data_IF_844596874798
#
_entry.id   IF_844596874798
#
_cell.length_a   1.000
_cell.length_b   1.000
_cell.length_c   1.000
_cell.angle_alpha   90.00
_cell.angle_beta   90.00
_cell.angle_gamma   90.00
#
_symmetry.space_group_name_H-M   'P 1'
#
loop_
_entity.id
_entity.type
_entity.pdbx_description
1 polymer ?
#
# COMPACT_ATOMS: atom_id res chain seq x y z
N UNK A 1 22.42 -50.29 5.13
CA UNK A 1 21.46 -49.81 5.08
C UNK A 1 21.22 -49.04 6.59
N UNK A 2 21.66 -47.75 5.96
CA UNK A 2 21.41 -46.53 7.02
C UNK A 2 20.31 -45.43 6.64
N UNK A 3 18.85 -46.23 7.03
CA UNK A 3 17.62 -45.13 6.73
C UNK A 3 18.07 -44.14 7.18
N UNK A 4 18.34 -42.68 6.61
CA UNK A 4 17.83 -41.48 7.34
C UNK A 4 16.42 -41.22 7.73
N UNK A 5 16.03 -41.72 9.18
CA UNK A 5 15.15 -41.04 9.66
C UNK A 5 15.30 -39.73 9.32
N UNK A 6 14.69 -38.80 8.07
CA UNK A 6 14.55 -37.26 8.28
C UNK A 6 13.40 -37.51 9.09
N UNK A 7 14.32 -36.50 10.33
CA UNK A 7 13.54 -36.18 11.65
C UNK A 7 12.46 -34.88 11.07
N UNK A 8 11.18 -35.66 11.20
CA UNK A 8 10.17 -34.68 10.54
C UNK A 8 10.30 -33.62 11.12
N UNK A 9 10.30 -32.52 10.52
CA UNK A 9 10.10 -30.87 11.47
C UNK A 9 9.31 -30.65 12.39
N UNK A 10 10.05 -30.47 13.59
CA UNK A 10 9.28 -29.93 14.86
C UNK A 10 8.17 -29.00 14.76
N UNK A 11 6.95 -29.07 14.93
CA UNK A 11 5.96 -27.95 15.07
C UNK A 11 6.41 -26.82 15.62
N UNK A 12 7.35 -26.62 15.70
CA UNK A 12 7.60 -25.13 16.63
C UNK A 12 8.61 -24.56 14.89
N UNK A 13 8.81 -25.47 14.67
CA UNK A 13 9.83 -25.32 12.97
C UNK A 13 8.40 -25.03 11.98
N UNK A 14 7.63 -25.59 11.99
CA UNK A 14 6.51 -25.40 10.46
C UNK A 14 5.70 -24.28 11.20
N UNK A 15 5.73 -23.46 12.49
CA UNK A 15 5.13 -22.66 13.01
C UNK A 15 5.99 -21.32 12.41
N UNK A 16 7.21 -21.02 12.46
CA UNK A 16 8.25 -20.64 11.95
C UNK A 16 7.94 -20.49 10.47
N UNK A 17 7.87 -21.39 9.47
CA UNK A 17 7.89 -21.19 8.02
C UNK A 17 6.51 -20.58 7.83
N UNK A 18 5.24 -20.86 8.54
CA UNK A 18 4.28 -20.24 8.18
C UNK A 18 3.78 -18.55 8.19
N UNK A 19 4.54 -18.41 9.46
CA UNK A 19 4.79 -16.96 9.81
C UNK A 19 6.11 -16.53 9.01
N UNK A 20 7.22 -16.97 8.41
CA UNK A 20 7.56 -16.41 7.01
C UNK A 20 6.99 -16.25 6.03
N UNK A 21 5.95 -17.08 6.13
CA UNK A 21 5.18 -16.91 4.00
C UNK A 21 4.59 -15.74 4.98
N UNK A 22 3.65 -15.83 5.74
CA UNK A 22 2.78 -14.82 5.65
C UNK A 22 3.53 -12.89 5.58
N UNK A 23 4.55 -12.76 6.56
CA UNK A 23 5.34 -11.86 6.49
C UNK A 23 6.09 -11.38 4.77
N UNK A 24 6.37 -12.61 3.98
CA UNK A 24 7.06 -12.26 3.19
C UNK A 24 6.27 -12.25 1.96
N UNK A 25 4.66 -12.59 2.09
CA UNK A 25 3.78 -12.37 1.15
C UNK A 25 3.26 -10.92 1.44
N UNK A 26 3.01 -10.20 2.83
CA UNK A 26 2.96 -8.60 2.61
C UNK A 26 4.13 -8.15 2.18
N UNK A 27 5.16 -8.67 2.37
CA UNK A 27 6.73 -7.83 0.97
C UNK A 27 6.10 -8.02 -0.06
N UNK A 28 5.63 -8.93 -0.93
CA UNK A 28 5.35 -9.20 -2.12
C UNK A 28 4.44 -8.15 -2.61
N UNK A 29 3.23 -7.75 -1.44
CA UNK A 29 2.18 -6.99 -1.66
C UNK A 29 2.78 -5.31 -1.85
N UNK A 30 3.39 -4.55 -1.27
CA UNK A 30 4.48 -3.58 -1.27
C UNK A 30 5.13 -3.99 -2.18
N UNK A 31 5.47 -4.79 -2.74
CA UNK A 31 6.42 -4.46 -4.29
C UNK A 31 5.86 -4.54 -5.43
N UNK A 32 4.54 -4.74 -4.99
CA UNK A 32 3.35 -4.71 -6.63
C UNK A 32 3.85 -6.31 -7.00
N UNK A 33 4.26 -7.07 -6.61
CA UNK A 33 4.86 -8.32 -7.07
C UNK A 33 3.20 -9.43 -6.85
N UNK A 34 2.24 -9.40 -7.30
CA UNK A 34 1.29 -9.91 -7.53
C UNK A 34 1.18 -11.05 -7.71
N UNK A 35 1.77 -11.30 -9.16
CA UNK A 35 2.16 -13.18 -9.57
C UNK A 35 3.03 -14.19 -8.25
N UNK A 36 3.57 -13.19 -7.70
CA UNK A 36 4.35 -13.96 -6.44
C UNK A 36 3.51 -14.24 -5.23
N UNK A 37 2.57 -13.57 -5.09
CA UNK A 37 1.79 -13.19 -3.61
C UNK A 37 0.85 -14.24 -4.38
N UNK A 38 0.47 -14.56 -5.54
CA UNK A 38 -0.68 -15.59 -6.06
C UNK A 38 -0.10 -17.04 -5.98
N UNK A 39 1.28 -16.83 -6.29
CA UNK A 39 1.90 -18.49 -6.11
C UNK A 39 2.25 -18.76 -4.46
N UNK A 40 2.99 -17.45 -3.48
CA UNK A 40 2.78 -17.89 -2.30
C UNK A 40 1.69 -18.32 -1.40
N UNK A 41 0.63 -17.82 -1.51
CA UNK A 41 -0.49 -17.55 -1.31
C UNK A 41 -0.94 -19.43 -1.01
N UNK A 42 -0.98 -20.07 -2.44
CA UNK A 42 -0.82 -21.29 -2.71
C UNK A 42 0.11 -21.98 -2.19
N UNK A 43 1.20 -21.87 -1.88
CA UNK A 43 2.08 -22.45 -1.38
C UNK A 43 1.97 -22.52 0.12
N UNK A 44 1.53 -21.51 0.70
CA UNK A 44 0.89 -21.50 2.66
C UNK A 44 0.01 -22.44 2.16
N UNK A 45 -0.93 -22.48 1.46
CA UNK A 45 -2.32 -23.10 1.85
C UNK A 45 -1.97 -24.47 1.86
N UNK A 46 -0.86 -25.04 0.68
CA UNK A 46 -0.83 -26.33 1.06
C UNK A 46 0.14 -26.54 2.31
N UNK A 47 1.28 -25.99 2.68
CA UNK A 47 1.61 -25.68 4.08
C UNK A 47 0.37 -26.16 5.59
N UNK A 48 -0.15 -24.86 5.86
CA UNK A 48 -0.73 -25.25 6.45
C UNK A 48 -2.15 -26.47 6.43
N UNK A 49 -2.08 -26.95 5.46
CA UNK A 49 -3.31 -28.22 5.18
C UNK A 49 -2.37 -29.42 5.85
N UNK A 50 -0.98 -29.48 5.24
CA UNK A 50 -0.50 -30.51 5.66
C UNK A 50 0.55 -30.43 7.09
N UNK A 51 -0.10 -28.70 7.65
CA UNK A 51 0.39 -28.62 9.20
C UNK A 51 -0.72 -29.48 10.37
N UNK A 52 -2.22 -29.07 9.31
CA UNK A 52 -3.24 -29.50 10.09
C UNK A 52 -3.78 -30.86 10.48
N UNK A 53 -3.38 -31.78 9.26
CA UNK A 53 -3.04 -33.16 9.08
C UNK A 53 -2.53 -34.01 10.04
N UNK A 54 -1.31 -33.13 10.31
CA UNK A 54 -0.14 -34.01 11.12
C UNK A 54 -0.64 -33.56 12.89
N UNK A 55 -0.94 -31.94 13.08
CA UNK A 55 -0.64 -31.94 13.89
C UNK A 55 -2.37 -31.73 14.75
N UNK A 56 -3.39 -32.21 14.03
CA UNK A 56 -4.78 -31.69 14.75
C UNK A 56 -4.92 -30.58 15.64
N UNK A 57 -4.53 -29.43 14.51
CA UNK A 57 -4.25 -28.15 15.73
C UNK A 57 -5.25 -27.18 15.70
N UNK A 58 -5.50 -26.74 17.09
CA UNK A 58 -6.29 -25.93 17.03
C UNK A 58 -6.24 -23.79 16.62
N UNK A 59 -5.10 -24.25 16.12
CA UNK A 59 -5.12 -23.03 15.16
C UNK A 59 -5.16 -22.92 13.77
N UNK A 60 -6.27 -24.05 13.43
CA UNK A 60 -6.54 -24.03 12.02
C UNK A 60 -7.38 -23.14 11.67
N UNK A 61 -8.65 -22.56 12.18
CA UNK A 61 -9.49 -21.63 12.26
C UNK A 61 -8.50 -20.34 11.66
N UNK A 62 -7.43 -19.74 12.92
CA UNK A 62 -6.53 -18.83 12.41
C UNK A 62 -6.04 -18.81 11.20
N UNK A 63 -5.77 -20.07 11.12
CA UNK A 63 -4.53 -19.55 9.46
C UNK A 63 -5.53 -20.18 8.39
N UNK A 64 -6.49 -20.12 8.80
CA UNK A 64 -7.83 -20.37 7.36
C UNK A 64 -7.95 -18.85 7.14
N UNK A 65 -8.22 -18.22 8.52
CA UNK A 65 -8.83 -16.54 8.13
C UNK A 65 -7.76 -16.13 7.72
N UNK A 66 -6.24 -16.37 8.03
CA UNK A 66 -5.51 -15.68 7.14
C UNK A 66 -5.46 -16.41 5.63
N UNK A 67 -5.62 -17.16 5.36
CA UNK A 67 -5.84 -17.49 4.20
C UNK A 67 -6.80 -16.79 3.30
N UNK A 68 -7.92 -16.58 4.17
CA UNK A 68 -9.48 -15.74 3.39
C UNK A 68 -8.98 -14.49 3.28
N UNK A 69 -7.96 -13.46 4.39
CA UNK A 69 -7.88 -12.31 4.26
C UNK A 69 -7.01 -11.88 2.99
N UNK A 70 -6.30 -12.89 2.85
CA UNK A 70 -5.39 -12.91 2.03
C UNK A 70 -5.54 -12.89 0.00
N UNK A 71 -6.65 -14.35 0.06
CA UNK A 71 -7.33 -14.25 -1.14
C UNK A 71 -8.34 -13.43 -1.19
N UNK A 72 -9.34 -13.06 -0.30
CA UNK A 72 -10.26 -11.73 -0.36
C UNK A 72 -9.13 -9.99 -1.10
N UNK A 73 -8.29 -10.27 -0.23
CA UNK A 73 -6.99 -8.81 -0.88
C UNK A 73 -6.63 -8.87 -2.19
N UNK A 74 -6.48 -9.60 -2.64
CA UNK A 74 -5.78 -10.13 -3.71
C UNK A 74 -7.11 -10.13 -4.95
N UNK A 75 -8.21 -10.94 -4.78
CA UNK A 75 -9.50 -10.42 -5.53
C UNK A 75 -10.00 -9.09 -5.90
N UNK A 76 -9.99 -8.41 -4.30
CA UNK A 76 -10.00 -6.89 -4.30
C UNK A 76 -9.25 -6.01 -5.06
N UNK A 77 -7.81 -6.17 -5.51
CA UNK A 77 -7.04 -5.52 -5.60
C UNK A 77 -7.36 -5.08 -7.30
N UNK A 78 -8.09 -5.70 -8.49
CA UNK A 78 -7.98 -4.97 -9.50
C UNK A 78 -9.13 -3.97 -9.82
N UNK A 79 -8.22 -3.03 -9.67
CA UNK A 79 -9.15 -1.36 -9.78
C UNK A 79 -9.76 -1.35 -11.19
N UNK A 80 -10.70 -1.87 -11.18
CA UNK A 80 -11.55 -1.74 -12.94
C UNK A 80 -12.65 0.05 -12.51
N UNK A 81 -11.83 1.18 -12.58
CA UNK A 81 -12.45 2.11 -13.06
C UNK A 81 -13.43 1.89 -14.26
N UNK A 82 -14.66 1.78 -14.46
CA UNK A 82 -15.24 1.70 -15.49
C UNK A 82 -15.52 3.32 -15.93
N UNK A 83 -14.90 3.38 -17.20
CA UNK A 83 -15.29 5.21 -17.92
C UNK A 83 -16.40 5.11 -18.32
N UNK A 84 -17.14 6.27 -18.58
CA UNK A 84 -18.56 7.06 -18.91
C UNK A 84 -19.06 5.70 -20.18
N UNK A 85 -18.28 5.16 -20.65
CA UNK A 85 -18.25 4.59 -21.46
C UNK A 85 -18.28 2.97 -21.61
N UNK A 86 -18.27 2.48 -20.10
CA UNK A 86 -17.83 1.20 -19.82
C UNK A 86 -16.99 0.51 -20.01
N UNK A 87 -15.90 0.90 -20.62
CA UNK A 87 -14.80 0.91 -21.05
C UNK A 87 -13.25 0.19 -19.43
N UNK A 88 -13.09 -0.49 -19.46
CA UNK A 88 -12.54 -0.88 -18.38
C UNK A 88 -10.83 -0.23 -18.41
N UNK A 89 -10.83 0.89 -17.57
CA UNK A 89 -9.33 1.30 -17.67
C UNK A 89 -8.68 1.37 -16.62
N UNK A 90 -7.33 0.47 -16.99
CA UNK A 90 -6.10 -0.05 -15.55
C UNK A 90 -5.53 1.32 -15.65
N UNK A 91 -6.00 2.03 -14.25
CA UNK A 91 -5.30 3.33 -14.11
C UNK A 91 -3.96 2.77 -13.25
N UNK A 92 -2.65 2.85 -14.39
CA UNK A 92 -1.34 2.67 -12.88
C UNK A 92 -1.82 3.83 -12.33
N UNK A 93 -1.93 3.68 -11.38
CA UNK A 93 -1.71 4.97 -10.01
C UNK A 93 -0.01 4.98 -9.31
N UNK A 94 0.67 4.86 -9.85
CA UNK A 94 2.06 5.57 -10.09
C UNK A 94 2.43 6.69 -10.38
N UNK A 95 2.84 7.49 -9.78
CA UNK A 95 3.30 9.13 -10.07
C UNK A 95 3.92 9.08 -11.33
N UNK A 96 3.58 9.35 -13.13
CA UNK A 96 4.39 9.36 -13.57
C UNK A 96 4.65 10.99 -13.51
N UNK A 97 5.89 11.14 -14.08
CA UNK A 97 6.79 12.63 -14.43
C UNK A 97 5.64 13.28 -15.11
N UNK A 98 5.23 12.93 -16.11
CA UNK A 98 4.24 14.02 -17.28
C UNK A 98 2.73 14.04 -16.97
N UNK A 99 1.77 13.43 -15.70
CA UNK A 99 0.70 13.66 -15.87
C UNK A 99 0.51 14.86 -15.05
N UNK A 100 1.30 15.90 -14.63
CA UNK A 100 0.99 17.27 -14.17
C UNK A 100 0.36 17.71 -14.69
N UNK A 101 -1.01 18.55 -14.22
CA UNK A 101 -1.17 19.83 -14.52
C UNK A 101 -0.71 20.83 -14.54
N UNK A 102 -0.61 21.56 -15.73
CA UNK A 102 0.30 23.00 -15.21
C UNK A 102 0.14 23.72 -14.55
N UNK A 103 1.16 23.87 -13.54
CA UNK A 103 1.03 24.87 -12.38
C UNK A 103 -0.05 26.44 -12.60
N UNK A 104 -0.75 26.82 -11.73
CA UNK A 104 -0.62 28.25 -11.82
C UNK A 104 0.51 29.40 -11.77
N UNK A 105 -0.32 30.17 -12.48
CA UNK A 105 0.80 31.27 -12.68
C UNK A 105 1.32 31.86 -11.68
N UNK A 106 2.19 31.94 -11.23
CA UNK A 106 3.16 32.59 -9.95
C UNK A 106 3.69 31.63 -8.99
N UNK A 107 3.48 29.98 -9.21
CA UNK A 107 4.11 28.87 -8.53
C UNK A 107 5.38 28.39 -9.44
N UNK A 108 6.61 28.49 -8.24
CA UNK A 108 7.90 28.33 -8.94
C UNK A 108 8.03 26.43 -8.88
N UNK A 109 7.93 25.83 -9.90
CA UNK A 109 8.02 24.53 -10.10
C UNK A 109 9.24 23.99 -9.55
N UNK A 110 8.73 23.01 -8.59
CA UNK A 110 10.37 22.64 -8.04
C UNK A 110 10.68 22.86 -6.50
N UNK A 111 10.04 23.88 -6.04
CA UNK A 111 10.53 24.30 -4.51
C UNK A 111 10.01 22.92 -3.51
N UNK A 112 8.86 22.80 -3.69
CA UNK A 112 8.19 21.93 -2.99
C UNK A 112 8.36 20.08 -3.30
N UNK A 113 8.71 19.25 -2.26
CA UNK A 113 8.79 17.89 -2.50
C UNK A 113 7.98 17.11 -1.46
N UNK A 114 7.42 16.08 -1.73
CA UNK A 114 6.60 15.40 -0.58
C UNK A 114 7.52 14.24 0.11
N UNK A 115 8.08 15.07 0.92
CA UNK A 115 8.81 14.19 2.18
C UNK A 115 8.28 13.01 3.11
N UNK A 116 6.61 13.07 3.52
CA UNK A 116 6.55 12.52 4.22
C UNK A 116 4.85 12.36 3.88
N UNK A 117 4.17 10.74 4.34
CA UNK A 117 2.71 10.35 3.87
C UNK A 117 2.38 9.67 4.92
N UNK A 118 1.45 10.53 5.80
CA UNK A 118 1.04 9.58 6.86
C UNK A 118 -0.89 8.93 6.57
N UNK A 119 -0.90 7.64 6.35
CA UNK A 119 -2.04 7.02 5.76
C UNK A 119 -2.76 6.22 6.75
N UNK A 120 -3.79 6.62 7.16
CA UNK A 120 -4.72 6.30 8.41
C UNK A 120 -5.72 5.41 7.56
N UNK A 121 -5.63 3.71 8.01
CA UNK A 121 -7.19 3.16 7.72
C UNK A 121 -8.04 3.18 9.25
N UNK A 122 -9.23 3.30 9.01
CA UNK A 122 -10.24 3.53 9.84
C UNK A 122 -11.34 3.39 9.73
N UNK A 123 -11.79 2.21 8.45
CA UNK A 123 -13.00 2.04 8.34
C UNK A 123 -13.21 0.61 8.82
N UNK A 124 -14.62 0.09 9.47
CA UNK A 124 -14.66 -0.68 9.75
C UNK A 124 -14.86 -2.23 8.56
N UNK A 125 -15.82 -1.97 7.32
CA UNK A 125 -15.86 -3.04 6.67
C UNK A 125 -15.25 -2.51 5.05
N UNK A 126 -13.95 -3.03 5.48
CA UNK A 126 -12.89 -3.04 4.05
C UNK A 126 -12.14 -4.54 4.51
N UNK A 127 -11.73 -4.91 3.05
CA UNK A 127 -11.19 -6.26 3.10
C UNK A 127 -9.54 -5.53 3.40
N UNK A 128 -9.10 -6.40 4.00
CA UNK A 128 -7.79 -5.87 4.31
C UNK A 128 -7.47 -7.17 5.26
N UNK A 129 -6.16 -7.00 4.72
CA UNK A 129 -4.74 -8.37 5.36
C UNK A 129 -3.68 -7.36 6.25
N UNK A 130 -3.12 -8.78 7.03
CA UNK A 130 -2.29 -7.98 8.14
C UNK A 130 -2.23 -6.85 8.50
N UNK A 131 -3.62 -5.75 8.96
CA UNK A 131 -3.69 -4.78 9.32
C UNK A 131 -3.32 -3.34 7.67
N UNK A 132 -3.17 -4.06 6.62
CA UNK A 132 -3.48 -3.57 5.31
C UNK A 132 -4.61 -3.60 4.89
N UNK A 133 -5.77 -1.80 4.34
CA UNK A 133 -6.22 -2.39 4.22
C UNK A 133 -6.62 -2.17 2.71
N UNK A 134 -7.29 -2.11 1.42
CA UNK A 134 -7.23 -1.74 0.14
C UNK A 134 -7.07 -0.88 -0.28
N UNK A 135 -7.37 0.21 0.25
CA UNK A 135 -7.44 1.67 0.15
C UNK A 135 -5.67 2.03 0.14
N UNK A 136 -5.50 2.00 1.88
CA UNK A 136 -3.91 2.35 2.60
C UNK A 136 -3.36 1.65 0.94
N UNK A 137 -3.55 -0.04 1.09
CA UNK A 137 -2.65 -0.20 -0.23
C UNK A 137 -2.31 0.57 -1.24
N UNK A 138 -3.75 0.80 -2.55
CA UNK A 138 -3.58 1.67 -3.49
C UNK A 138 -2.76 2.92 -2.93
N UNK A 139 -3.00 3.62 -2.07
CA UNK A 139 -2.34 4.93 -1.83
C UNK A 139 -0.80 4.52 -1.52
N UNK A 140 -0.01 3.79 -1.45
CA UNK A 140 0.78 3.05 -0.48
C UNK A 140 1.52 2.69 -2.15
N UNK A 141 0.78 2.63 -3.04
CA UNK A 141 1.34 2.21 -4.67
C UNK A 141 1.19 2.93 -5.06
N UNK A 142 0.38 4.17 -5.64
CA UNK A 142 0.27 5.57 -5.79
C UNK A 142 1.60 6.66 -5.39
N UNK A 143 2.09 6.46 -4.38
CA UNK A 143 2.89 7.04 -3.92
C UNK A 143 4.55 6.80 -4.54
N UNK A 144 3.84 5.07 -4.93
CA UNK A 144 6.05 4.30 -5.49
C UNK A 144 5.87 5.16 -6.89
N UNK A 145 7.21 5.60 -6.80
CA UNK A 145 7.78 5.93 -8.26
C UNK A 145 8.44 4.64 -8.98
N UNK A 146 8.12 5.28 -10.15
CA UNK A 146 8.83 4.20 -11.16
C UNK A 146 10.08 4.01 -10.83
N UNK A 147 10.94 2.58 -10.77
CA UNK A 147 11.87 2.03 -10.68
C UNK A 147 12.78 2.75 -12.06
N UNK A 148 13.36 3.84 -12.04
CA UNK A 148 14.44 4.45 -13.32
C UNK A 148 14.95 3.01 -13.35
N UNK A 149 14.85 2.88 -14.82
CA UNK A 149 15.58 1.39 -15.08
C UNK A 149 17.20 2.42 -15.73
N UNK A 150 18.44 2.10 -14.29
CA UNK A 150 19.62 2.83 -14.63
C UNK A 150 20.44 1.77 -16.04
N UNK A 151 19.57 1.17 -16.83
CA UNK A 151 20.35 0.40 -18.13
C UNK A 151 20.00 1.18 -19.20
N UNK A 152 19.50 1.92 -19.89
CA UNK A 152 19.62 2.26 -20.63
C UNK A 152 20.64 3.65 -20.78
N UNK A 153 21.66 4.30 -20.21
CA UNK A 153 22.44 4.86 -20.42
C UNK A 153 23.64 4.72 -20.86
N UNK A 154 23.68 3.34 -21.63
CA UNK A 154 24.45 3.01 -23.05
C UNK A 154 24.30 3.10 -24.65
N UNK A 155 23.45 3.38 -24.58
CA UNK A 155 23.75 4.17 -26.31
C UNK A 155 23.81 5.49 -26.76
N UNK A 156 25.34 5.25 -27.66
CA UNK A 156 25.92 6.22 -28.24
C UNK A 156 25.53 7.33 -29.11
N UNK A 157 26.28 8.14 -28.88
CA UNK A 157 26.52 9.82 -29.96
C UNK A 157 25.27 10.62 -30.07
N UNK A 158 25.81 11.68 -29.97
CA UNK A 158 25.49 13.00 -30.35
C UNK A 158 24.92 13.97 -29.62
N UNK A 159 25.05 15.20 -29.31
CA UNK A 159 24.40 16.29 -28.78
C UNK A 159 24.31 16.72 -27.65
N UNK A 160 25.08 17.70 -27.23
CA UNK A 160 24.98 18.13 -25.57
C UNK A 160 23.93 19.29 -25.70
N UNK A 161 22.79 18.89 -25.36
CA UNK A 161 21.67 19.30 -24.35
C UNK A 161 22.01 19.05 -23.40
N UNK A 162 22.12 19.81 -22.19
CA UNK A 162 22.52 20.17 -20.83
C UNK A 162 21.53 18.84 -19.87
N UNK A 163 21.56 17.63 -20.02
CA UNK A 163 20.62 16.64 -19.56
C UNK A 163 20.64 16.97 -18.00
N UNK A 164 19.51 17.58 -17.60
CA UNK A 164 19.52 17.74 -16.36
C UNK A 164 19.11 16.12 -15.68
N UNK A 165 19.78 15.37 -14.79
CA UNK A 165 20.09 14.82 -14.06
C UNK A 165 18.61 14.80 -14.00
N UNK A 166 18.45 13.26 -13.93
CA UNK A 166 16.33 13.07 -13.49
C UNK A 166 16.58 13.35 -12.00
N UNK A 167 16.16 13.95 -11.59
CA UNK A 167 15.72 14.49 -10.30
C UNK A 167 16.15 13.56 -9.27
N UNK A 168 17.17 12.59 -8.43
CA UNK A 168 16.98 11.57 -7.67
C UNK A 168 16.04 12.20 -6.51
N UNK A 169 14.74 11.97 -7.01
CA UNK A 169 13.54 12.34 -5.84
C UNK A 169 13.33 10.84 -5.06
N UNK A 170 13.46 11.37 -3.81
CA UNK A 170 13.68 10.08 -2.30
C UNK A 170 12.29 9.90 -2.86
N UNK A 171 12.00 8.40 -2.21
CA UNK A 171 10.73 8.12 -2.30
C UNK A 171 10.12 8.62 -0.97
N UNK A 172 9.01 9.40 -0.67
CA UNK A 172 8.64 9.75 0.35
C UNK A 172 8.87 9.01 1.65
N UNK A 173 9.06 8.82 2.95
CA UNK A 173 8.60 8.20 4.33
C UNK A 173 7.11 7.98 4.39
N UNK A 174 6.85 6.86 4.63
CA UNK A 174 5.23 6.24 4.57
C UNK A 174 5.55 5.77 6.20
N UNK A 175 4.11 6.23 6.72
CA UNK A 175 3.64 5.67 7.91
C UNK A 175 2.44 5.48 8.05
N UNK A 176 2.64 4.00 8.08
CA UNK A 176 1.08 3.44 8.04
C UNK A 176 0.52 3.15 9.38
N UNK A 177 -0.99 3.80 9.68
CA UNK A 177 -1.27 3.97 11.22
C UNK A 177 -2.87 2.97 10.73
N UNK A 178 -3.16 1.70 10.90
CA UNK A 178 -3.98 0.62 10.69
C UNK A 178 -4.95 1.12 12.63
N UNK A 179 -6.59 1.45 12.40
CA UNK A 179 -7.37 1.92 13.34
C UNK A 179 -6.46 2.14 14.86
N UNK A 180 -5.97 3.46 14.51
CA UNK A 180 -5.05 3.97 15.33
C UNK A 180 -5.67 4.75 16.20
N UNK A 181 -5.69 4.98 17.56
CA UNK A 181 -5.80 5.61 18.90
C UNK A 181 -5.93 7.23 18.62
N UNK A 182 -6.35 8.17 18.63
CA UNK A 182 -6.62 9.92 18.84
C UNK A 182 -5.01 10.03 19.26
N UNK A 183 -4.35 9.21 20.67
CA UNK A 183 -3.09 9.61 21.18
C UNK A 183 -2.45 9.20 19.46
N UNK A 184 -1.86 8.19 19.11
CA UNK A 184 -1.30 7.59 18.09
C UNK A 184 -1.44 8.66 17.19
N UNK A 185 -2.51 8.64 16.70
CA UNK A 185 -2.68 9.96 15.37
C UNK A 185 -2.00 10.98 15.78
N UNK A 186 -2.59 11.67 17.03
CA UNK A 186 -1.83 12.88 16.83
C UNK A 186 -0.36 12.87 17.12
N UNK A 187 0.20 11.68 17.59
CA UNK A 187 1.56 11.57 18.14
C UNK A 187 2.39 11.45 16.63
N UNK A 188 1.81 10.61 15.81
CA UNK A 188 2.74 10.68 14.61
C UNK A 188 2.82 12.31 13.74
N UNK A 189 1.35 12.45 13.58
CA UNK A 189 1.22 14.04 12.95
C UNK A 189 1.85 14.99 13.30
N UNK A 190 2.02 15.44 14.78
CA UNK A 190 3.07 15.77 15.27
C UNK A 190 4.82 16.12 15.50
N UNK A 191 5.26 14.52 15.16
CA UNK A 191 6.54 13.97 15.08
C UNK A 191 6.68 14.50 13.19
N UNK A 192 5.66 14.14 12.55
CA UNK A 192 5.98 14.34 11.09
C UNK A 192 5.85 15.70 10.89
N UNK A 193 5.02 16.69 11.10
CA UNK A 193 5.17 18.23 11.11
C UNK A 193 6.61 18.84 11.85
N UNK A 194 7.44 18.35 12.64
CA UNK A 194 8.31 18.75 13.44
C UNK A 194 9.10 18.55 13.06
N UNK A 195 9.42 17.29 11.92
CA UNK A 195 10.97 16.75 11.13
C UNK A 195 10.68 17.17 9.80
N UNK A 196 9.72 17.80 9.41
CA UNK A 196 9.44 18.17 7.75
C UNK A 196 10.29 19.08 7.51
N UNK A 197 11.10 18.66 6.85
CA UNK A 197 12.21 19.71 5.64
C UNK A 197 11.21 20.63 5.49
N UNK A 198 12.90 22.17 4.97
CA UNK A 198 12.15 23.30 4.60
C UNK A 198 12.13 22.96 3.16
N UNK A 199 10.72 23.64 2.46
CA UNK A 199 9.65 22.67 1.21
C UNK A 199 9.66 22.01 1.24
N UNK A 200 9.05 21.14 2.34
CA UNK A 200 8.43 20.14 2.01
C UNK A 200 7.27 19.86 2.22
N UNK A 201 6.68 19.06 2.20
CA UNK A 201 4.97 19.10 1.84
C UNK A 201 4.96 17.46 2.95
N UNK A 202 3.83 17.54 3.78
CA UNK A 202 3.40 16.38 4.68
C UNK A 202 1.97 15.72 3.76
N UNK A 203 1.81 14.53 3.13
CA UNK A 203 0.60 14.22 2.65
C UNK A 203 0.10 13.44 4.09
N UNK A 204 -1.41 13.54 4.23
CA UNK A 204 -2.06 12.99 4.74
C UNK A 204 -3.60 12.46 4.26
N UNK A 205 -3.85 11.05 4.04
CA UNK A 205 -4.60 10.34 4.09
C UNK A 205 -5.22 9.80 5.03
N UNK A 206 -6.49 9.86 4.83
CA UNK A 206 -7.53 9.39 6.21
C UNK A 206 -8.51 9.05 5.27
N UNK A 207 -8.75 7.44 5.62
CA UNK A 207 -9.67 6.19 5.25
C UNK A 207 -10.98 6.47 6.77
N UNK A 208 -12.10 6.98 6.99
CA UNK A 208 -12.34 7.32 7.68
C UNK A 208 -14.12 6.95 7.79
N UNK A 209 -15.24 6.52 8.97
CA UNK A 209 -16.54 6.86 8.26
C UNK A 209 -16.65 7.89 9.32
N UNK A 210 -17.65 8.82 8.63
CA UNK A 210 -17.54 10.18 8.71
C UNK A 210 -18.86 10.44 9.61
N UNK A 211 -19.27 11.40 10.65
CA UNK A 211 -20.22 11.65 10.69
C UNK A 211 -20.70 13.21 10.58
N UNK A 212 -21.76 13.37 10.21
CA UNK A 212 -22.03 14.93 10.29
C UNK A 212 -23.23 15.36 11.53
N UNK A 213 -23.04 16.39 12.21
CA UNK A 213 -23.76 16.82 12.93
C UNK A 213 -24.96 17.17 12.57
N UNK A 214 -25.70 16.15 12.29
CA UNK A 214 -27.48 16.90 12.43
C UNK A 214 -27.72 17.59 13.49
N UNK A 215 -27.43 19.00 13.07
CA UNK A 215 -28.06 20.33 13.73
C UNK A 215 -26.96 21.76 13.58
N UNK A 216 -26.96 21.66 12.20
CA UNK A 216 -27.06 23.54 12.07
C UNK A 216 -27.06 23.85 11.15
N UNK A 217 -28.43 24.01 10.89
CA UNK A 217 -28.62 24.96 9.17
C UNK A 217 -28.26 26.67 9.62
N UNK A 218 -27.67 27.29 9.33
CA UNK A 218 -27.51 28.89 9.25
C UNK A 218 -25.89 28.83 10.00
N UNK A 219 -24.97 28.50 8.90
CA UNK A 219 -24.18 29.71 8.39
C UNK A 219 -23.12 29.54 7.62
N UNK A 220 -23.85 30.30 6.62
CA UNK A 220 -22.88 30.36 4.84
C UNK A 220 -21.42 30.10 5.19
N UNK A 221 -20.85 29.29 4.32
CA UNK A 221 -19.18 29.36 4.73
C UNK A 221 -18.60 28.29 4.28
N UNK A 222 -18.22 27.94 2.79
CA UNK A 222 -17.12 27.53 2.07
C UNK A 222 -17.04 25.91 2.27
N UNK A 223 -17.21 25.57 1.37
CA UNK A 223 -16.56 23.84 0.02
C UNK A 223 -16.29 23.14 1.53
N UNK A 224 -17.06 21.95 1.54
CA UNK A 224 -16.56 20.30 1.76
C UNK A 224 -16.78 20.03 0.32
N UNK A 225 -15.36 20.02 -0.23
CA UNK A 225 -15.39 19.27 -1.69
C UNK A 225 -14.97 17.78 -1.54
N UNK A 226 -16.18 17.30 -0.91
CA UNK A 226 -16.12 15.49 -1.23
C UNK A 226 -16.71 15.22 -2.19
N UNK A 227 -15.81 14.97 -3.05
CA UNK A 227 -16.70 13.90 -4.37
C UNK A 227 -17.32 13.17 -3.99
N UNK A 228 -18.37 12.89 -3.70
CA UNK A 228 -19.49 11.92 -3.75
C UNK A 228 -19.18 10.97 -5.20
N UNK A 229 -19.00 9.80 -4.91
CA UNK A 229 -19.23 8.49 -6.26
C UNK A 229 -20.28 7.71 -5.19
N UNK A 230 -21.30 8.35 -6.34
CA UNK A 230 -22.64 7.43 -6.37
C UNK A 230 -22.96 6.71 -7.02
N UNK A 231 -22.69 5.40 -7.14
CA UNK A 231 -23.41 4.07 -8.15
C UNK A 231 -22.32 4.11 -9.45
#
# INVERSE_FOLDING_TARGET
>A
NLVSHGQSPSKKYIMKKLRYYARYIVVCLLLNKMDLVKVLVKELSEEIEDYTQRFNTEYQLEWNLVLQEVAAFVEADPVVVLNNENTVVVISNRLQEGGMSPLEQGMVVGQLTLADALIIGNCNNQVKFSELTIDMFRILQALEREPVNLATTTSKYGTLEPSEKPAKRENPHKYLLYKPTLSQLFTFLSASFKELPVNSVLLVYLSATGVFPTGCLDYEGTTAFCKHTHN
#
